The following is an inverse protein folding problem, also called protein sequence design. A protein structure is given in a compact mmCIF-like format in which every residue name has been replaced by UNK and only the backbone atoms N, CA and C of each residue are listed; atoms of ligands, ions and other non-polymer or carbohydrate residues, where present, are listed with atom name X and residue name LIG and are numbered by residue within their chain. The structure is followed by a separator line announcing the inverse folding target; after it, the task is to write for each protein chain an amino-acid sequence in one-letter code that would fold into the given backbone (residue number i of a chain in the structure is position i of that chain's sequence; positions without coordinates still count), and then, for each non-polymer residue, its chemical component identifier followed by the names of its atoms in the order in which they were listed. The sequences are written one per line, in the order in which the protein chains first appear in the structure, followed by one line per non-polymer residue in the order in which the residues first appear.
data_IF_371649763400
#
_entry.id   IF_371649763400
#
_cell.length_a   1.000
_cell.length_b   1.000
_cell.length_c   1.000
_cell.angle_alpha   90.00
_cell.angle_beta   90.00
_cell.angle_gamma   90.00
#
_symmetry.space_group_name_H-M   'P 1'
#
loop_
_entity.id
_entity.type
_entity.pdbx_description
1 polymer ?
#
# COMPACT_ATOMS: atom_id res chain seq x y z
N UNK A 1 -29.06 21.89 15.62
CA UNK A 1 -29.53 21.19 15.48
C UNK A 1 -29.02 20.40 14.53
N UNK A 2 -28.38 19.63 14.54
CA UNK A 2 -27.89 18.72 13.48
C UNK A 2 -28.16 17.35 13.05
N UNK A 3 -28.72 17.04 12.04
CA UNK A 3 -29.53 15.81 11.70
C UNK A 3 -29.24 14.41 11.99
N UNK A 4 -29.80 13.86 12.36
CA UNK A 4 -30.15 12.53 12.48
C UNK A 4 -29.22 11.45 11.68
N UNK A 5 -28.81 11.91 10.60
CA UNK A 5 -28.29 10.89 9.89
C UNK A 5 -26.79 10.83 10.14
N UNK A 6 -26.29 11.82 11.00
CA UNK A 6 -24.81 11.41 11.49
C UNK A 6 -24.45 10.75 12.40
N UNK A 7 -25.21 10.68 13.32
CA UNK A 7 -25.07 10.10 14.55
C UNK A 7 -25.31 8.74 13.86
N UNK A 8 -25.79 8.22 13.11
CA UNK A 8 -26.36 6.91 12.31
C UNK A 8 -25.07 6.25 11.87
N UNK A 9 -24.35 7.01 11.24
CA UNK A 9 -22.89 6.92 10.51
C UNK A 9 -21.60 6.64 11.44
N UNK A 10 -21.96 7.42 12.37
CA UNK A 10 -20.81 7.66 13.15
C UNK A 10 -21.22 6.27 14.41
N UNK A 11 -22.36 5.64 14.76
CA UNK A 11 -22.53 4.37 15.27
C UNK A 11 -21.85 3.31 14.91
N UNK A 12 -22.29 3.29 13.36
CA UNK A 12 -22.07 2.12 12.28
C UNK A 12 -20.33 2.13 12.38
N UNK A 13 -19.41 3.02 12.16
CA UNK A 13 -18.24 3.56 12.41
C UNK A 13 -17.28 3.15 13.68
N UNK A 14 -18.45 3.32 14.87
CA UNK A 14 -17.94 2.83 16.02
C UNK A 14 -18.28 0.83 15.81
N UNK A 15 -19.15 0.58 15.68
CA UNK A 15 -19.71 -0.54 15.81
C UNK A 15 -18.36 -1.14 14.77
N UNK A 16 -17.92 -0.87 12.98
CA UNK A 16 -17.51 -1.56 12.41
C UNK A 16 -15.72 -1.30 13.15
N UNK A 17 -15.45 0.31 13.86
CA UNK A 17 -14.34 0.31 14.50
C UNK A 17 -14.01 -1.07 15.55
N UNK A 18 -14.77 -1.53 16.22
CA UNK A 18 -14.83 -2.11 17.53
C UNK A 18 -14.79 -3.84 16.66
N UNK A 19 -15.27 -3.86 15.81
CA UNK A 19 -15.20 -5.50 15.01
C UNK A 19 -13.63 -5.56 14.55
N UNK A 20 -13.62 -4.70 14.07
CA UNK A 20 -11.90 -4.45 13.45
C UNK A 20 -11.09 -4.45 14.71
N UNK A 21 -11.45 -3.34 15.57
CA UNK A 21 -10.49 -3.85 16.78
C UNK A 21 -10.13 -5.26 17.43
N UNK A 22 -11.67 -5.93 17.64
CA UNK A 22 -11.52 -7.24 18.06
C UNK A 22 -10.83 -8.57 17.00
N UNK A 23 -10.59 -8.07 15.55
CA UNK A 23 -9.81 -9.31 14.90
C UNK A 23 -8.28 -8.54 14.62
N UNK A 24 -7.81 -7.37 15.11
CA UNK A 24 -6.77 -6.73 15.23
C UNK A 24 -6.26 -6.98 16.60
N UNK A 25 -6.88 -7.28 17.88
CA UNK A 25 -6.18 -8.25 18.86
C UNK A 25 -6.14 -9.69 18.49
N UNK A 26 -5.78 -9.94 17.79
CA UNK A 26 -4.68 -11.00 16.92
C UNK A 26 -3.16 -10.81 17.80
N UNK A 27 -2.85 -11.31 19.10
CA UNK A 27 -1.71 -10.59 19.72
C UNK A 27 -0.34 -11.40 18.25
N UNK A 28 0.70 -10.50 18.13
CA UNK A 28 1.46 -10.53 16.93
C UNK A 28 2.43 -11.97 17.88
N UNK A 29 2.53 -13.21 17.36
CA UNK A 29 3.11 -14.28 18.01
C UNK A 29 4.51 -13.71 18.02
N UNK A 30 4.87 -13.71 19.14
CA UNK A 30 6.60 -13.43 19.47
C UNK A 30 6.75 -14.38 18.38
N UNK A 31 7.84 -14.36 17.71
CA UNK A 31 8.52 -15.03 16.44
C UNK A 31 9.35 -15.81 17.88
N UNK A 32 8.71 -16.78 18.75
CA UNK A 32 9.61 -17.50 19.31
C UNK A 32 10.67 -17.99 18.29
N UNK A 33 11.82 -17.84 18.21
CA UNK A 33 13.33 -18.70 17.93
C UNK A 33 13.13 -19.75 18.24
N UNK A 34 12.21 -20.72 18.34
CA UNK A 34 12.44 -22.41 18.43
C UNK A 34 12.49 -22.80 16.89
N UNK A 35 13.92 -21.97 16.62
CA UNK A 35 14.78 -23.44 15.65
C UNK A 35 14.55 -24.67 16.06
N UNK A 36 13.66 -25.05 15.71
CA UNK A 36 13.22 -26.58 15.49
C UNK A 36 14.88 -27.42 15.01
N UNK A 37 15.82 -27.70 15.87
CA UNK A 37 16.87 -28.11 15.90
C UNK A 37 16.32 -29.96 15.33
N UNK A 38 16.67 -30.19 14.54
CA UNK A 38 16.70 -31.59 14.12
C UNK A 38 17.66 -32.33 14.51
N UNK A 39 17.01 -33.06 15.69
CA UNK A 39 17.88 -34.14 16.35
C UNK A 39 18.40 -35.49 15.29
N UNK A 40 19.41 -34.72 14.71
CA UNK A 40 20.29 -36.04 14.22
C UNK A 40 21.60 -35.80 14.47
N UNK A 41 21.97 -35.39 15.31
CA UNK A 41 23.26 -35.29 16.05
C UNK A 41 24.38 -35.90 14.94
N UNK A 42 25.38 -35.31 14.33
CA UNK A 42 26.63 -36.17 13.04
C UNK A 42 27.43 -36.52 14.32
N UNK A 43 27.41 -38.26 13.56
CA UNK A 43 28.05 -38.86 14.44
C UNK A 43 29.83 -38.18 14.31
N UNK A 44 29.82 -38.35 15.99
CA UNK A 44 31.30 -37.64 16.37
C UNK A 44 32.52 -38.38 15.69
N UNK A 45 33.31 -37.54 14.86
CA UNK A 45 34.40 -38.17 13.96
C UNK A 45 35.19 -37.51 15.08
N UNK A 46 36.01 -38.29 15.84
CA UNK A 46 37.16 -37.84 17.00
C UNK A 46 38.01 -38.14 15.56
N UNK A 47 39.20 -36.63 15.43
CA UNK A 47 40.51 -36.61 15.43
C UNK A 47 40.89 -35.38 15.30
N UNK A 48 41.03 -34.04 16.09
CA UNK A 48 42.51 -33.27 15.76
C UNK A 48 41.97 -32.48 17.54
N UNK A 49 42.62 -31.30 17.81
CA UNK A 49 42.22 -30.63 18.70
C UNK A 49 41.83 -29.49 18.06
N UNK A 50 40.47 -29.58 17.36
CA UNK A 50 39.66 -27.93 17.49
C UNK A 50 39.45 -26.78 18.44
N UNK A 51 40.08 -25.79 18.03
CA UNK A 51 39.75 -24.50 18.93
C UNK A 51 38.25 -24.51 19.07
N UNK A 52 37.68 -24.47 20.42
CA UNK A 52 35.82 -24.37 19.85
C UNK A 52 35.82 -22.37 20.26
N UNK A 53 35.20 -22.29 18.88
CA UNK A 53 35.39 -20.82 18.15
C UNK A 53 34.04 -20.16 18.82
N UNK A 54 34.63 -18.95 19.66
CA UNK A 54 33.87 -17.84 20.19
C UNK A 54 32.86 -17.46 19.55
N UNK A 55 31.97 -16.76 19.34
CA UNK A 55 30.56 -16.02 19.02
C UNK A 55 31.19 -15.05 17.69
N UNK A 56 32.40 -14.48 18.60
CA UNK A 56 32.80 -13.49 17.35
C UNK A 56 32.96 -13.93 16.02
N UNK A 57 34.19 -15.00 16.56
CA UNK A 57 34.89 -15.88 15.54
C UNK A 57 33.74 -16.57 14.51
N UNK A 58 32.66 -17.14 14.96
CA UNK A 58 31.88 -17.87 14.34
C UNK A 58 30.66 -16.69 13.62
N UNK A 59 30.35 -15.54 13.83
CA UNK A 59 29.94 -14.80 13.22
C UNK A 59 30.82 -14.26 12.30
N UNK A 60 31.99 -14.17 12.41
CA UNK A 60 33.03 -13.80 11.52
C UNK A 60 32.96 -14.85 10.48
N UNK A 61 33.13 -15.93 10.92
CA UNK A 61 33.38 -16.68 9.62
C UNK A 61 32.13 -16.92 8.85
N UNK A 62 30.96 -17.02 9.51
CA UNK A 62 29.10 -16.98 8.61
C UNK A 62 29.73 -15.76 7.46
N UNK A 63 29.77 -14.54 8.18
CA UNK A 63 30.06 -13.29 7.48
C UNK A 63 30.52 -13.33 6.28
N UNK A 64 32.12 -13.98 6.71
CA UNK A 64 32.46 -14.10 5.45
C UNK A 64 33.07 -15.28 4.52
N UNK A 65 31.66 -16.11 4.64
CA UNK A 65 31.60 -17.23 4.07
C UNK A 65 30.82 -16.96 2.68
N UNK A 66 31.37 -17.69 1.57
CA UNK A 66 30.85 -17.39 -0.04
C UNK A 66 29.51 -18.12 0.28
N UNK A 67 29.28 -18.61 0.97
CA UNK A 67 27.45 -19.55 0.90
C UNK A 67 26.34 -18.29 1.28
N UNK A 68 27.36 -17.78 2.72
CA UNK A 68 26.69 -16.37 2.93
C UNK A 68 26.21 -15.30 1.84
N UNK A 69 27.49 -15.18 1.31
CA UNK A 69 27.78 -13.88 0.44
C UNK A 69 26.91 -14.14 -0.67
N UNK A 70 26.34 -15.89 -1.09
CA UNK A 70 25.40 -15.86 -2.34
C UNK A 70 23.98 -15.63 -1.60
N UNK A 71 23.61 -15.73 -0.49
CA UNK A 71 22.50 -15.61 0.20
C UNK A 71 22.08 -13.83 0.09
N UNK A 72 23.26 -12.96 0.13
CA UNK A 72 23.20 -11.36 0.19
C UNK A 72 23.61 -11.17 -1.16
N UNK A 73 23.84 -11.50 -2.58
CA UNK A 73 23.68 -11.35 -3.29
C UNK A 73 22.26 -11.66 -4.25
N UNK A 74 21.84 -13.04 -4.04
CA UNK A 74 20.19 -13.31 -3.90
C UNK A 74 19.39 -12.39 -3.42
N UNK A 75 19.56 -11.46 -2.19
CA UNK A 75 18.11 -10.87 -1.76
C UNK A 75 18.72 -9.45 -2.55
N UNK A 76 20.08 -9.25 -2.87
CA UNK A 76 20.41 -8.29 -3.72
C UNK A 76 19.49 -7.79 -5.39
N UNK A 77 19.04 -9.11 -5.26
CA UNK A 77 18.82 -9.40 -6.66
C UNK A 77 17.14 -9.22 -6.87
N UNK A 78 16.23 -9.89 -5.50
CA UNK A 78 15.07 -10.04 -5.39
C UNK A 78 14.08 -8.82 -4.68
N UNK A 79 15.18 -7.90 -3.97
CA UNK A 79 14.50 -7.01 -3.24
C UNK A 79 14.26 -5.80 -3.70
N UNK A 80 14.56 -5.11 -5.20
CA UNK A 80 14.36 -4.49 -5.92
C UNK A 80 12.95 -4.61 -6.19
N UNK A 81 12.43 -5.70 -6.87
CA UNK A 81 11.10 -6.07 -7.23
C UNK A 81 9.47 -5.96 -5.87
N UNK A 82 10.21 -5.86 -4.34
CA UNK A 82 9.60 -5.44 -3.23
C UNK A 82 9.64 -3.95 -3.35
N UNK A 83 10.79 -2.92 -3.56
CA UNK A 83 10.56 -2.02 -3.37
C UNK A 83 10.32 -1.34 -4.58
N UNK A 84 10.02 -1.33 -5.81
CA UNK A 84 9.34 -0.83 -6.56
C UNK A 84 7.54 -0.46 -6.67
N UNK A 85 7.32 -2.10 -5.33
CA UNK A 85 5.79 -1.85 -5.53
C UNK A 85 5.43 -1.52 -3.70
N UNK A 86 6.64 -1.03 -3.02
CA UNK A 86 6.61 -0.53 -1.70
C UNK A 86 6.22 0.86 -1.81
N UNK A 87 7.29 1.64 -3.19
CA UNK A 87 7.88 2.85 -3.67
C UNK A 87 5.70 3.37 -3.88
N UNK A 88 5.50 2.62 -4.91
CA UNK A 88 3.76 2.87 -5.32
C UNK A 88 2.98 3.42 -3.93
N UNK A 89 3.23 1.74 -2.45
CA UNK A 89 2.37 2.05 -1.90
C UNK A 89 2.80 3.10 -1.33
N UNK A 90 3.42 3.90 -1.45
CA UNK A 90 3.98 4.77 -0.27
C UNK A 90 3.98 6.42 -1.55
N UNK A 91 3.34 6.11 -2.23
CA UNK A 91 3.15 7.01 -2.79
C UNK A 91 2.01 8.35 -2.22
N UNK A 92 1.76 9.30 -2.54
CA UNK A 92 0.82 10.15 -2.16
C UNK A 92 -0.23 10.50 -2.94
N UNK A 93 0.31 9.84 -4.90
CA UNK A 93 -0.70 10.26 -5.45
C UNK A 93 -1.86 9.31 -5.42
N UNK A 94 -2.93 9.71 -5.88
CA UNK A 94 -4.58 8.54 -6.05
C UNK A 94 -3.98 7.73 -7.10
N UNK A 95 -3.65 6.79 -6.50
CA UNK A 95 -3.23 5.18 -7.27
C UNK A 95 -4.36 3.85 -7.30
N UNK A 96 -5.22 4.20 -6.47
CA UNK A 96 -6.31 2.87 -6.29
C UNK A 96 -6.56 2.10 -7.74
N UNK A 97 -6.56 3.10 -8.57
CA UNK A 97 -7.13 2.26 -9.82
C UNK A 97 -6.14 1.59 -10.23
N UNK A 98 -4.69 1.50 -9.71
CA UNK A 98 -3.82 0.66 -10.44
C UNK A 98 -3.62 -0.59 -9.35
N UNK A 99 -3.99 -0.72 -8.01
CA UNK A 99 -3.35 -0.99 -6.85
C UNK A 99 -3.82 -2.57 -7.45
N UNK A 100 -4.59 -2.94 -7.40
CA UNK A 100 -5.00 -4.64 -7.93
C UNK A 100 -3.80 -5.03 -8.91
N UNK A 101 -3.92 -4.54 -9.81
CA UNK A 101 -3.06 -5.09 -10.80
C UNK A 101 -1.37 -4.58 -10.40
N UNK A 102 -0.70 -3.88 -9.61
CA UNK A 102 0.04 -3.69 -9.15
C UNK A 102 0.69 -4.69 -8.19
N UNK A 103 0.05 -5.27 -7.34
CA UNK A 103 0.11 -6.21 -6.33
C UNK A 103 0.13 -7.60 -6.88
N UNK A 104 -0.81 -7.91 -8.31
CA UNK A 104 -1.23 -8.70 -8.92
C UNK A 104 0.27 -9.08 -10.02
N UNK A 105 1.06 -8.04 -10.34
CA UNK A 105 1.93 -8.14 -11.01
C UNK A 105 3.46 -8.89 -9.84
N UNK A 106 3.73 -7.80 -9.16
CA UNK A 106 4.53 -8.77 -8.12
C UNK A 106 4.36 -10.25 -7.51
N UNK A 107 3.14 -10.37 -7.59
CA UNK A 107 3.02 -12.02 -7.19
C UNK A 107 2.99 -12.69 -8.26
N UNK A 108 3.10 -12.53 -9.43
CA UNK A 108 3.46 -13.10 -10.58
C UNK A 108 4.72 -12.91 -10.92
N UNK A 109 5.43 -12.06 -10.22
CA UNK A 109 7.09 -11.67 -11.07
C UNK A 109 7.71 -12.50 -10.17
N UNK A 110 6.76 -12.52 -8.68
CA UNK A 110 7.70 -13.63 -7.52
C UNK A 110 7.85 -14.93 -8.17
N UNK A 111 6.31 -14.98 -8.56
CA UNK A 111 6.28 -16.43 -9.35
C UNK A 111 6.77 -16.86 -10.43
N UNK A 112 7.43 -16.22 -11.41
CA UNK A 112 8.08 -16.47 -12.65
C UNK A 112 9.15 -17.19 -12.42
N UNK A 113 10.08 -16.38 -11.54
CA UNK A 113 11.37 -16.85 -10.51
C UNK A 113 11.40 -18.12 -10.20
N UNK A 114 10.64 -18.81 -9.48
CA UNK A 114 10.84 -20.21 -9.28
C UNK A 114 9.24 -21.23 -9.78
N UNK A 115 8.56 -21.27 -10.26
CA UNK A 115 7.56 -21.77 -11.22
C UNK A 115 7.57 -21.62 -12.20
N UNK A 116 7.36 -22.97 -13.07
CA UNK A 116 7.63 -23.02 -14.59
C UNK A 116 6.23 -22.32 -15.24
N UNK A 117 6.88 -21.11 -15.91
CA UNK A 117 5.88 -20.54 -17.05
C UNK A 117 4.70 -20.78 -17.75
N UNK A 118 4.90 -22.49 -18.03
CA UNK A 118 4.01 -23.58 -18.51
C UNK A 118 2.46 -23.78 -17.53
N UNK A 119 2.77 -23.48 -16.28
CA UNK A 119 2.15 -24.10 -14.92
C UNK A 119 1.43 -22.14 -14.89
N UNK A 120 2.13 -20.99 -14.82
CA UNK A 120 1.59 -19.76 -14.56
C UNK A 120 0.54 -19.75 -15.78
N UNK A 121 0.96 -19.63 -17.38
CA UNK A 121 -0.01 -19.30 -18.35
C UNK A 121 -1.43 -20.06 -18.21
N UNK A 122 -1.59 -21.22 -17.94
CA UNK A 122 -2.81 -22.68 -17.77
C UNK A 122 -3.36 -21.75 -16.55
N UNK A 123 -3.39 -21.36 -15.52
CA UNK A 123 -4.08 -20.76 -14.31
C UNK A 123 -4.89 -19.06 -14.40
N UNK A 124 -6.22 -19.31 -14.50
CA UNK A 124 -6.91 -17.79 -14.80
C UNK A 124 -6.93 -17.14 -13.42
N UNK A 125 -6.25 -17.62 -12.28
CA UNK A 125 -6.38 -16.87 -10.77
C UNK A 125 -4.89 -17.44 -10.43
N UNK A 126 -4.04 -16.56 -10.35
CA UNK A 126 -2.46 -16.98 -10.12
C UNK A 126 -2.61 -17.28 -8.17
N UNK A 127 -3.48 -17.18 -7.55
CA UNK A 127 -3.70 -17.62 -6.25
C UNK A 127 -3.64 -18.92 -5.74
N UNK A 128 -4.50 -19.37 -7.01
CA UNK A 128 -4.98 -20.81 -7.06
C UNK A 128 -3.97 -21.86 -7.32
N UNK A 129 -2.88 -21.04 -8.20
CA UNK A 129 -1.64 -21.82 -9.12
C UNK A 129 -1.14 -22.93 -7.36
N UNK A 130 -0.52 -24.48 -8.15
CA UNK A 130 -0.28 -24.80 -7.67
C UNK A 130 1.30 -24.75 -7.59
N UNK A 131 1.72 -23.64 -7.12
CA UNK A 131 3.27 -23.65 -6.41
C UNK A 131 4.38 -24.24 -5.68
N UNK A 132 3.66 -24.96 -5.00
CA UNK A 132 4.37 -25.43 -3.86
C UNK A 132 4.78 -27.15 -4.74
N UNK A 133 4.07 -27.80 -5.36
CA UNK A 133 4.69 -29.03 -6.07
C UNK A 133 6.19 -28.72 -6.76
N UNK A 134 7.48 -29.77 -6.68
CA UNK A 134 7.82 -29.96 -7.18
C UNK A 134 8.35 -29.82 -8.97
N UNK A 135 7.20 -30.66 -9.30
CA UNK A 135 6.39 -30.98 -10.38
C UNK A 135 6.58 -29.04 -11.30
N UNK A 136 5.57 -28.90 -10.64
CA UNK A 136 5.24 -27.42 -11.00
C UNK A 136 6.61 -26.12 -11.25
N UNK A 137 7.21 -26.25 -9.94
CA UNK A 137 8.71 -25.74 -10.32
C UNK A 137 9.63 -25.67 -10.78
N UNK A 138 10.32 -24.57 -11.43
CA UNK A 138 11.37 -24.94 -12.14
C UNK A 138 12.37 -26.04 -11.55
N UNK A 139 13.57 -26.23 -12.65
CA UNK A 139 14.58 -27.22 -12.36
C UNK A 139 15.57 -25.83 -11.72
N UNK A 140 16.64 -27.14 -10.99
CA UNK A 140 17.71 -25.48 -10.00
C UNK A 140 18.62 -24.72 -10.83
N UNK A 141 18.97 -25.28 -12.05
CA UNK A 141 19.32 -24.24 -13.17
C UNK A 141 18.53 -22.62 -13.70
N UNK A 142 17.40 -23.28 -13.69
CA UNK A 142 16.59 -22.17 -14.18
C UNK A 142 15.85 -21.59 -13.30
N UNK A 143 15.92 -21.43 -12.20
CA UNK A 143 15.76 -20.33 -10.94
C UNK A 143 16.37 -19.13 -10.95
N UNK A 144 15.50 -18.19 -11.23
CA UNK A 144 16.17 -17.14 -11.96
C UNK A 144 16.65 -16.15 -10.60
N UNK A 145 17.48 -16.37 -9.77
CA UNK A 145 18.47 -15.90 -8.38
C UNK A 145 19.43 -14.85 -9.03
N UNK A 146 19.54 -14.43 -10.05
CA UNK A 146 20.05 -13.38 -10.21
C UNK A 146 21.97 -13.42 -10.98
N UNK A 147 22.64 -12.74 -12.01
CA UNK A 147 23.63 -13.53 -12.29
C UNK A 147 24.75 -13.46 -11.45
N UNK A 148 25.16 -12.72 -10.39
CA UNK A 148 26.09 -11.94 -9.29
C UNK A 148 25.84 -13.25 -8.70
N UNK A 149 24.65 -13.92 -7.96
CA UNK A 149 24.18 -14.99 -7.58
C UNK A 149 24.50 -16.36 -8.14
N UNK A 150 24.62 -16.47 -9.06
CA UNK A 150 24.77 -17.95 -10.14
C UNK A 150 26.29 -17.62 -9.86
N UNK A 151 27.19 -16.35 -10.70
CA UNK A 151 28.80 -16.52 -10.06
C UNK A 151 29.45 -17.00 -8.83
N UNK A 152 28.85 -16.81 -7.72
CA UNK A 152 29.25 -16.87 -6.32
C UNK A 152 28.78 -18.31 -6.26
N UNK A 153 27.68 -18.97 -6.83
CA UNK A 153 27.59 -20.83 -6.57
C UNK A 153 28.46 -21.61 -7.43
N UNK A 154 29.45 -20.90 -8.51
CA UNK A 154 30.23 -21.65 -9.18
C UNK A 154 31.22 -22.06 -8.20
N UNK A 155 31.50 -21.19 -7.72
CA UNK A 155 32.72 -21.76 -6.29
C UNK A 155 32.56 -22.79 -5.05
N UNK A 156 30.94 -22.73 -5.62
CA UNK A 156 30.47 -23.67 -4.02
C UNK A 156 30.72 -25.16 -4.34
N UNK A 157 30.69 -26.36 -3.49
CA UNK A 157 30.17 -27.48 -3.37
C UNK A 157 29.33 -27.77 -3.83
N UNK A 158 28.93 -28.85 -4.33
CA UNK A 158 27.85 -29.31 -4.75
C UNK A 158 26.50 -29.82 -3.62
N UNK A 159 27.14 -29.55 -2.74
CA UNK A 159 25.94 -30.00 -1.30
C UNK A 159 25.79 -28.84 -0.90
N UNK A 160 26.81 -27.45 -0.75
CA UNK A 160 26.08 -26.27 -0.41
C UNK A 160 25.43 -25.41 -1.20
N UNK A 161 25.42 -26.15 -2.78
CA UNK A 161 24.56 -25.33 -4.13
C UNK A 161 23.03 -25.91 -3.74
N UNK A 162 23.49 -27.34 -3.50
CA UNK A 162 21.75 -27.89 -3.13
C UNK A 162 21.04 -27.68 -1.89
N UNK A 163 21.77 -27.25 -0.84
CA UNK A 163 21.55 -26.81 0.07
C UNK A 163 20.71 -25.11 0.25
N UNK A 164 21.46 -24.09 -0.86
CA UNK A 164 21.01 -22.95 -1.18
C UNK A 164 19.50 -22.74 -1.82
N UNK A 165 19.16 -24.27 -3.13
CA UNK A 165 18.19 -24.10 -3.66
C UNK A 165 17.12 -24.25 -2.95
N UNK A 166 17.21 -25.48 -1.75
CA UNK A 166 16.49 -25.44 -0.98
C UNK A 166 15.55 -24.49 -0.49
N UNK A 167 16.99 -23.69 0.14
CA UNK A 167 16.66 -22.12 1.28
C UNK A 167 15.45 -21.54 0.00
N UNK A 168 16.00 -21.21 -1.05
CA UNK A 168 16.03 -20.24 -1.85
C UNK A 168 14.14 -20.62 -2.15
N UNK A 169 13.85 -22.12 -2.51
CA UNK A 169 12.21 -22.21 -3.04
C UNK A 169 11.85 -21.95 -1.60
N UNK A 170 12.00 -22.05 -0.04
CA UNK A 170 11.30 -21.91 0.81
C UNK A 170 11.07 -20.44 0.77
N UNK A 171 11.83 -19.59 0.47
CA UNK A 171 11.51 -17.95 0.63
C UNK A 171 10.82 -17.92 -0.57
N UNK A 172 10.91 -18.23 -1.67
CA UNK A 172 9.73 -18.07 -2.89
C UNK A 172 8.56 -18.61 -2.31
N UNK A 173 7.94 -19.57 -1.96
CA UNK A 173 7.00 -19.88 -1.20
C UNK A 173 6.29 -19.47 -0.04
N UNK A 174 7.43 -18.99 0.75
CA UNK A 174 6.74 -18.37 2.10
C UNK A 174 6.60 -17.17 1.49
N UNK A 175 6.99 -16.28 0.42
CA UNK A 175 6.93 -15.22 0.39
C UNK A 175 5.27 -15.01 -1.22
N UNK A 176 5.59 -16.31 -1.84
CA UNK A 176 3.97 -16.07 -2.50
C UNK A 176 2.88 -16.64 -1.38
N UNK A 177 3.03 -17.44 -0.44
CA UNK A 177 1.93 -17.91 0.50
C UNK A 177 1.21 -16.91 1.03
N UNK A 178 2.21 -15.59 1.76
CA UNK A 178 1.87 -14.34 2.47
C UNK A 178 1.34 -13.10 1.28
N UNK A 179 1.94 -13.11 0.52
CA UNK A 179 1.66 -12.35 -1.03
C UNK A 179 -0.32 -12.67 -0.72
N UNK A 180 -0.49 -14.33 -1.05
CA UNK A 180 -1.71 -14.54 -1.55
C UNK A 180 -3.12 -14.06 -0.50
N UNK A 181 -2.21 -14.58 0.84
CA UNK A 181 -2.89 -14.19 2.09
C UNK A 181 -3.09 -12.83 2.22
N UNK A 182 -2.06 -11.77 2.30
CA UNK A 182 -2.60 -10.52 2.52
C UNK A 182 -2.82 -9.64 1.62
N UNK A 183 -2.49 -10.01 0.32
CA UNK A 183 -3.04 -8.60 -0.60
C UNK A 183 -4.77 -9.18 -1.40
N UNK A 184 -5.77 -8.16 -1.38
CA UNK A 184 -6.79 -8.08 -1.84
C UNK A 184 -7.02 -8.51 -3.44
N UNK A 185 -6.34 -9.16 -3.33
CA UNK A 185 -6.63 -9.63 -4.84
C UNK A 185 -7.86 -9.90 -5.14
N UNK A 186 -8.54 -10.80 -4.73
CA UNK A 186 -9.97 -11.29 -4.89
C UNK A 186 -10.84 -10.14 -4.51
N UNK A 187 -10.49 -9.13 -4.25
CA UNK A 187 -11.34 -7.62 -3.72
C UNK A 187 -12.15 -7.23 -5.09
N UNK A 188 -13.46 -7.07 -5.08
CA UNK A 188 -14.23 -6.66 -6.21
C UNK A 188 -14.40 -5.14 -5.94
N UNK A 189 -14.30 -4.13 -4.79
CA UNK A 189 -13.66 -3.15 -5.00
C UNK A 189 -12.54 -2.43 -5.78
N UNK A 190 -11.50 -2.91 -5.50
CA UNK A 190 -10.18 -2.68 -6.28
C UNK A 190 -10.24 -3.18 -7.99
N UNK A 191 -10.77 -4.46 -8.30
CA UNK A 191 -11.22 -4.66 -9.84
C UNK A 191 -12.03 -3.53 -10.02
N UNK A 192 -13.56 -2.87 -9.42
CA UNK A 192 -13.83 -1.97 -10.23
C UNK A 192 -13.56 -0.70 -10.38
N UNK A 193 -12.43 -0.40 -9.03
CA UNK A 193 -11.64 0.68 -9.07
C UNK A 193 -10.70 1.24 -10.64
N UNK A 194 -10.25 -0.05 -11.01
CA UNK A 194 -9.76 0.29 -12.47
C UNK A 194 -10.33 0.62 -13.86
N UNK A 195 -11.97 1.23 -13.33
CA UNK A 195 -12.67 1.76 -14.31
C UNK A 195 -12.46 3.44 -14.25
N UNK A 196 -11.59 3.95 -13.02
CA UNK A 196 -11.42 4.89 -12.96
C UNK A 196 -9.55 5.27 -14.24
N UNK A 197 -9.18 4.19 -15.00
CA UNK A 197 -8.03 4.65 -15.41
C UNK A 197 -8.22 4.52 -17.02
N UNK A 198 -8.55 6.34 -17.07
CA UNK A 198 -8.43 6.72 -18.24
C UNK A 198 -8.41 5.80 -19.72
N UNK A 199 -7.24 5.66 -20.10
CA UNK A 199 -6.03 4.49 -21.09
C UNK A 199 -6.94 3.13 -21.37
N UNK A 200 -7.91 2.70 -20.35
CA UNK A 200 -8.52 1.49 -20.56
C UNK A 200 -10.20 1.87 -20.22
N UNK A 201 -10.49 3.29 -20.68
CA UNK A 201 -12.04 3.72 -20.71
C UNK A 201 -12.70 2.94 -21.84
N UNK A 202 -12.36 2.77 -22.87
CA UNK A 202 -12.83 2.14 -23.95
C UNK A 202 -13.34 0.53 -23.34
N UNK A 203 -12.55 -0.07 -23.21
CA UNK A 203 -12.53 -1.39 -22.43
C UNK A 203 -13.86 -1.94 -21.10
N UNK A 204 -13.42 -0.68 -20.32
CA UNK A 204 -14.76 -0.38 -19.36
C UNK A 204 -15.98 -0.87 -19.14
N UNK A 205 -16.34 -1.41 -18.04
CA UNK A 205 -17.87 -1.88 -18.35
C UNK A 205 -18.66 -0.91 -16.96
N UNK A 206 -19.80 -0.42 -17.61
CA UNK A 206 -20.59 0.43 -16.70
C UNK A 206 -21.25 -0.47 -15.16
N UNK A 207 -20.57 -1.70 -15.39
CA UNK A 207 -21.17 -2.52 -14.30
C UNK A 207 -20.27 -1.91 -13.25
N UNK A 208 -19.28 -1.79 -13.26
CA UNK A 208 -18.00 -1.68 -12.10
C UNK A 208 -18.17 0.00 -11.67
N UNK A 209 -18.96 0.84 -12.76
CA UNK A 209 -19.08 2.34 -12.08
C UNK A 209 -20.67 2.25 -11.20
N UNK A 210 -21.50 1.30 -11.46
CA UNK A 210 -22.80 0.96 -10.85
C UNK A 210 -22.72 0.43 -9.91
N UNK A 211 -21.66 -0.44 -9.60
CA UNK A 211 -21.05 -1.00 -8.68
C UNK A 211 -20.34 -0.22 -7.13
N UNK A 212 -19.96 0.19 -7.66
CA UNK A 212 -18.99 1.66 -7.04
C UNK A 212 -20.47 2.64 -6.43
N UNK A 213 -20.83 2.74 -6.97
CA UNK A 213 -22.16 3.94 -7.08
C UNK A 213 -23.21 3.28 -5.46
N UNK A 214 -23.39 2.05 -5.90
CA UNK A 214 -23.94 1.01 -4.96
C UNK A 214 -23.54 1.14 -3.76
N UNK A 215 -22.21 0.47 -3.76
CA UNK A 215 -20.99 0.64 -2.47
C UNK A 215 -20.98 2.24 -2.21
N UNK A 216 -21.02 2.98 -2.74
CA UNK A 216 -20.81 4.41 -1.91
C UNK A 216 -22.10 5.22 -2.64
N UNK A 217 -23.14 5.28 -2.12
CA UNK A 217 -24.05 6.38 -2.99
C UNK A 217 -23.58 7.89 -2.91
N UNK A 218 -22.98 8.42 -2.25
CA UNK A 218 -22.58 9.62 -1.62
C UNK A 218 -21.03 9.89 -3.22
N UNK A 219 -20.79 9.23 -3.67
CA UNK A 219 -19.99 9.10 -4.78
C UNK A 219 -21.42 9.97 -6.32
N UNK A 220 -22.69 9.53 -6.56
CA UNK A 220 -23.41 10.03 -7.23
C UNK A 220 -23.47 11.08 -7.51
N UNK A 221 -23.33 11.82 -8.34
CA UNK A 221 -23.46 13.90 -8.24
C UNK A 221 -24.99 13.75 -8.19
N UNK A 222 -25.78 14.36 -7.23
CA UNK A 222 -27.67 14.12 -7.43
C UNK A 222 -27.64 15.89 -7.51
N UNK A 223 -28.21 16.38 -8.42
CA UNK A 223 -28.99 17.61 -8.67
C UNK A 223 -30.09 17.66 -7.70
N UNK A 224 -30.56 19.05 -7.25
CA UNK A 224 -31.58 19.11 -6.38
C UNK A 224 -32.92 18.77 -7.19
N UNK A 225 -33.56 18.24 -6.76
CA UNK A 225 -35.38 16.97 -6.89
C UNK A 225 -34.78 16.30 -8.04
N UNK A 226 -33.62 15.57 -8.34
CA UNK A 226 -32.99 14.94 -9.20
C UNK A 226 -33.45 13.33 -8.31
N UNK A 227 -34.40 12.19 -9.18
CA UNK A 227 -33.85 11.28 -8.43
C UNK A 227 -32.54 10.32 -8.78
N UNK A 228 -32.60 9.66 -8.33
CA UNK A 228 -31.25 8.32 -8.65
C UNK A 228 -31.17 7.96 -9.87
N UNK A 229 -32.22 7.40 -10.40
CA UNK A 229 -32.25 6.61 -11.67
C UNK A 229 -31.68 7.39 -13.01
N UNK A 230 -32.27 8.95 -12.73
CA UNK A 230 -31.91 9.57 -14.00
C UNK A 230 -30.60 10.13 -13.62
N UNK A 231 -29.93 10.18 -12.76
CA UNK A 231 -28.87 10.58 -12.32
C UNK A 231 -27.49 9.46 -13.16
N UNK A 232 -27.98 8.27 -12.66
CA UNK A 232 -27.58 6.93 -12.81
C UNK A 232 -27.39 7.12 -14.50
N UNK A 233 -28.10 7.22 -15.08
CA UNK A 233 -28.95 7.29 -16.82
C UNK A 233 -27.81 8.49 -17.40
N UNK A 234 -27.45 9.45 -16.90
CA UNK A 234 -27.04 10.62 -17.36
C UNK A 234 -25.42 10.40 -17.47
N UNK A 235 -24.67 9.95 -16.08
CA UNK A 235 -23.32 9.11 -15.77
C UNK A 235 -23.21 7.98 -16.64
N UNK A 236 -23.93 7.35 -17.32
CA UNK A 236 -24.17 6.27 -18.09
C UNK A 236 -24.10 6.97 -19.72
N UNK A 237 -24.49 7.72 -20.12
CA UNK A 237 -24.40 8.61 -21.18
C UNK A 237 -23.60 9.29 -21.11
N UNK A 238 -23.19 9.99 -20.54
CA UNK A 238 -21.46 10.35 -19.90
C UNK A 238 -20.42 9.63 -20.58
N UNK A 239 -20.26 8.26 -19.49
CA UNK A 239 -19.81 7.04 -19.70
C UNK A 239 -19.92 6.65 -21.03
N UNK A 240 -20.68 5.89 -21.75
CA UNK A 240 -20.76 5.58 -23.28
C UNK A 240 -20.32 6.68 -24.16
N UNK A 241 -20.66 8.29 -24.07
CA UNK A 241 -20.02 8.76 -25.05
C UNK A 241 -18.19 9.01 -24.96
N UNK A 242 -17.97 8.87 -23.46
CA UNK A 242 -16.30 9.13 -23.47
C UNK A 242 -15.83 7.84 -23.89
N UNK A 243 -16.28 6.68 -24.33
CA UNK A 243 -15.82 5.79 -24.73
C UNK A 243 -15.47 5.46 -25.92
N UNK A 244 -16.44 6.45 -26.64
CA UNK A 244 -16.16 6.55 -28.49
C UNK A 244 -15.09 8.39 -28.51
N UNK A 245 -14.81 8.49 -27.38
CA UNK A 245 -14.15 10.12 -27.60
C UNK A 245 -12.52 9.93 -28.07
N UNK A 246 -12.24 10.52 -29.59
CA UNK A 246 -10.83 10.74 -29.16
C UNK A 246 -10.58 12.02 -28.38
N UNK A 247 -9.71 11.88 -26.79
CA UNK A 247 -9.29 12.63 -26.25
C UNK A 247 -8.51 13.35 -26.75
N UNK A 248 -8.32 15.09 -26.53
CA UNK A 248 -7.27 15.77 -27.11
C UNK A 248 -5.79 15.06 -26.00
N UNK A 249 -4.80 15.36 -27.06
CA UNK A 249 -3.60 14.89 -26.74
C UNK A 249 -2.61 15.35 -25.24
N UNK A 250 -3.42 16.48 -24.91
CA UNK A 250 -3.16 17.52 -23.57
C UNK A 250 -3.66 16.38 -22.79
N UNK A 251 -4.59 15.40 -22.41
CA UNK A 251 -5.13 14.60 -21.50
C UNK A 251 -4.50 13.59 -21.12
N UNK A 252 -3.94 13.11 -21.80
CA UNK A 252 -2.92 11.74 -21.78
C UNK A 252 -1.52 12.28 -20.68
N UNK A 253 -0.71 13.20 -21.61
CA UNK A 253 0.13 13.84 -21.06
C UNK A 253 -0.02 14.12 -19.36
N UNK A 254 -0.87 14.10 -18.85
CA UNK A 254 -0.74 14.52 -17.74
C UNK A 254 -0.35 13.18 -16.73
N UNK A 255 0.73 13.43 -15.57
CA UNK A 255 1.04 12.28 -14.84
C UNK A 255 0.58 11.39 -14.33
N UNK A 256 -0.43 12.46 -13.61
CA UNK A 256 -1.54 11.85 -12.51
C UNK A 256 -3.02 12.03 -13.15
N UNK A 257 -4.00 10.69 -12.45
CA UNK A 257 -5.18 10.23 -13.00
C UNK A 257 -5.79 11.40 -13.12
N UNK A 258 -6.01 12.15 -11.38
CA UNK A 258 -6.60 12.94 -11.27
C UNK A 258 -6.57 14.37 -11.58
N UNK A 259 -5.15 14.62 -12.10
CA UNK A 259 -5.40 15.47 -13.34
C UNK A 259 -5.56 15.67 -14.68
N UNK A 260 -5.66 13.97 -15.31
CA UNK A 260 -6.40 13.79 -16.23
C UNK A 260 -7.73 14.02 -16.65
N UNK A 261 -8.56 13.13 -15.23
CA UNK A 261 -9.67 13.46 -15.15
C UNK A 261 -10.45 15.18 -14.86
N UNK A 262 -9.40 15.76 -14.40
CA UNK A 262 -9.54 17.41 -14.44
C UNK A 262 -9.86 17.82 -16.22
N UNK A 263 -8.68 17.47 -16.19
CA UNK A 263 -9.10 18.08 -18.10
C UNK A 263 -9.81 17.29 -18.28
N UNK A 264 -10.34 15.79 -18.24
CA UNK A 264 -11.56 15.93 -19.01
C UNK A 264 -12.71 16.41 -18.27
N UNK A 265 -13.10 16.94 -16.93
CA UNK A 265 -13.89 17.73 -16.70
C UNK A 265 -14.08 19.24 -17.21
N UNK A 266 -12.75 19.79 -17.84
CA UNK A 266 -12.64 20.49 -18.56
C UNK A 266 -13.30 20.93 -20.24
N UNK A 267 -13.59 19.61 -20.33
CA UNK A 267 -14.06 19.41 -21.97
C UNK A 267 -15.56 19.60 -22.37
N UNK A 268 -15.74 20.82 -23.53
CA UNK A 268 -17.02 21.66 -23.40
C UNK A 268 -17.97 21.09 -24.69
N UNK A 269 -18.98 21.05 -24.67
CA UNK A 269 -19.63 20.98 -25.57
C UNK A 269 -19.77 22.13 -27.03
N UNK A 270 -20.60 22.30 -28.09
CA UNK A 270 -20.36 23.86 -28.43
C UNK A 270 -21.47 24.45 -27.92
N UNK A 271 -22.41 23.97 -27.17
CA UNK A 271 -23.15 25.23 -26.78
C UNK A 271 -22.37 25.72 -24.92
N UNK A 272 -21.02 25.37 -25.38
CA UNK A 272 -20.43 25.66 -23.61
C UNK A 272 -20.75 25.46 -22.37
N UNK A 273 -21.68 24.18 -22.44
CA UNK A 273 -21.57 23.17 -21.44
C UNK A 273 -20.49 22.36 -21.50
N UNK A 274 -20.50 21.73 -20.03
CA UNK A 274 -19.52 20.43 -19.63
C UNK A 274 -20.10 19.52 -20.42
N UNK A 275 -19.18 18.63 -21.28
CA UNK A 275 -19.28 17.19 -21.86
C UNK A 275 -19.74 16.10 -20.87
N UNK A 276 -18.41 16.39 -19.62
CA UNK A 276 -18.73 14.74 -18.81
C UNK A 276 -18.57 15.41 -17.35
N UNK A 277 -19.33 16.52 -17.13
CA UNK A 277 -19.20 16.98 -15.63
C UNK A 277 -19.54 15.94 -14.35
N UNK A 278 -20.49 15.42 -15.01
CA UNK A 278 -21.07 13.98 -13.56
C UNK A 278 -19.79 12.70 -13.41
N UNK A 279 -19.60 12.62 -14.78
CA UNK A 279 -18.84 11.26 -14.92
C UNK A 279 -17.20 11.86 -14.15
N UNK A 280 -16.82 12.55 -14.37
CA UNK A 280 -15.38 13.79 -13.97
C UNK A 280 -15.76 13.08 -12.48
N UNK A 281 -16.57 14.01 -11.64
CA UNK A 281 -16.95 14.04 -10.47
C UNK A 281 -17.10 13.44 -10.05
N UNK A 282 -17.45 12.00 -10.49
CA UNK A 282 -17.59 10.71 -10.12
C UNK A 282 -16.38 9.70 -9.87
N UNK A 283 -15.89 9.72 -10.78
CA UNK A 283 -14.11 9.48 -11.24
C UNK A 283 -13.33 9.76 -10.08
N UNK A 284 -13.52 11.34 -10.28
CA UNK A 284 -12.71 12.36 -8.90
C UNK A 284 -12.88 11.73 -7.48
N UNK A 285 -13.79 11.20 -7.18
CA UNK A 285 -14.51 10.82 -5.80
C UNK A 285 -14.01 9.29 -5.74
N UNK A 286 -14.01 8.30 -6.78
CA UNK A 286 -13.40 6.86 -6.55
C UNK A 286 -11.73 7.26 -6.09
N UNK A 287 -10.97 8.18 -6.92
CA UNK A 287 -9.89 8.46 -7.05
C UNK A 287 -9.46 9.16 -5.37
N UNK A 288 -10.29 9.37 -4.62
CA UNK A 288 -9.77 9.67 -2.91
C UNK A 288 -10.10 8.29 -1.91
N UNK A 289 -10.24 7.70 -2.97
CA UNK A 289 -10.12 5.74 -1.99
C UNK A 289 -9.08 6.16 -1.87
N UNK A 290 -8.15 5.54 -0.69
CA UNK A 290 -6.88 5.45 -0.28
C UNK A 290 -6.39 4.18 -1.35
N UNK A 291 -5.54 4.14 -1.76
CA UNK A 291 -5.06 2.95 -2.35
C UNK A 291 -4.26 1.97 -0.84
N UNK A 292 -3.15 2.90 -0.27
CA UNK A 292 -2.57 2.55 0.80
C UNK A 292 -3.05 3.26 2.83
N UNK A 293 -2.62 3.01 3.44
CA UNK A 293 -1.97 3.18 4.73
C UNK A 293 -0.93 5.01 5.04
N UNK A 294 -0.26 4.88 4.36
CA UNK A 294 0.99 6.42 4.12
C UNK A 294 0.40 7.62 4.47
N UNK A 295 -0.47 7.91 3.85
CA UNK A 295 -1.27 8.78 4.62
C UNK A 295 -1.29 8.97 5.95
N UNK A 296 -2.05 7.84 6.67
CA UNK A 296 -2.36 7.57 8.18
C UNK A 296 -0.88 7.31 8.93
N UNK A 297 0.37 6.93 8.52
CA UNK A 297 1.28 6.72 9.07
C UNK A 297 2.15 8.28 8.77
N UNK A 298 2.07 9.14 7.82
CA UNK A 298 2.51 10.42 8.09
C UNK A 298 1.76 10.96 8.89
N UNK A 299 0.39 11.09 9.52
CA UNK A 299 -0.58 11.54 10.41
C UNK A 299 0.11 11.07 11.96
N UNK A 300 0.66 9.72 11.99
CA UNK A 300 1.31 9.06 13.31
C UNK A 300 2.75 9.90 13.37
N UNK A 301 3.33 9.71 12.66
CA UNK A 301 4.65 10.59 12.16
C UNK A 301 4.57 12.23 12.83
N UNK A 302 3.65 12.51 12.41
CA UNK A 302 3.33 13.85 13.09
C UNK A 302 2.90 14.31 14.73
N UNK A 303 2.28 13.31 14.82
CA UNK A 303 2.11 12.95 16.29
C UNK A 303 3.17 12.90 16.93
N UNK A 304 3.66 11.77 16.69
CA UNK A 304 5.56 11.16 17.27
C UNK A 304 6.05 12.76 17.55
N UNK A 305 5.96 12.90 16.41
CA UNK A 305 7.33 14.10 16.03
C UNK A 305 6.18 15.64 17.41
N UNK A 306 5.33 15.94 17.29
CA UNK A 306 4.42 16.74 18.37
C UNK A 306 4.48 16.46 19.90
N UNK A 307 4.58 14.87 20.21
CA UNK A 307 4.90 14.71 21.34
C UNK A 307 6.73 14.58 21.51
N UNK A 308 7.35 15.48 22.11
CA UNK A 308 8.47 15.59 22.74
C UNK A 308 8.74 15.09 24.16
N UNK A 309 10.00 15.42 24.33
CA UNK A 309 10.03 15.14 26.12
C UNK A 309 9.92 16.53 26.79
N UNK A 310 9.76 17.65 25.79
CA UNK A 310 9.60 18.84 26.35
C UNK A 310 7.74 19.30 26.30
N UNK A 311 7.19 18.30 25.36
CA UNK A 311 5.85 18.42 25.54
C UNK A 311 5.32 17.28 25.74
N UNK A 312 5.26 16.04 26.83
CA UNK A 312 4.56 15.10 27.20
C UNK A 312 3.29 15.27 27.65
N UNK A 313 3.44 16.30 27.93
CA UNK A 313 1.69 16.36 28.38
C UNK A 313 0.66 17.89 27.08
N UNK A 314 -0.03 16.85 26.44
CA UNK A 314 -0.81 17.50 26.14
C UNK A 314 -1.94 16.80 26.03
N UNK A 315 -3.23 17.61 26.46
CA UNK A 315 -4.55 17.03 25.89
C UNK A 315 -4.55 16.44 24.51
N UNK A 316 -5.60 15.35 24.47
CA UNK A 316 -5.98 14.70 23.29
C UNK A 316 -6.52 15.75 22.16
N UNK A 317 -7.60 16.62 22.90
CA UNK A 317 -8.39 17.76 22.05
C UNK A 317 -6.89 18.73 21.57
N UNK A 318 -5.99 18.91 22.35
CA UNK A 318 -5.04 19.94 21.78
C UNK A 318 -3.69 19.30 20.69
N UNK A 319 -3.93 17.84 21.01
CA UNK A 319 -2.78 17.52 19.76
C UNK A 319 -3.81 17.23 18.53
N UNK A 320 -5.26 16.72 18.88
CA UNK A 320 -6.16 16.87 17.31
C UNK A 320 -6.12 18.15 16.67
N UNK A 321 -6.04 19.28 17.61
CA UNK A 321 -6.35 20.73 16.63
C UNK A 321 -5.16 21.07 15.99
N UNK A 322 -3.71 20.66 16.50
CA UNK A 322 -2.83 21.13 16.34
C UNK A 322 -2.19 19.91 14.71
N UNK A 323 -2.88 18.71 14.64
CA UNK A 323 -2.83 17.75 13.74
C UNK A 323 -3.62 18.54 12.78
N UNK A 324 -4.71 18.89 12.90
CA UNK A 324 -5.58 19.56 11.86
C UNK A 324 -5.00 20.79 11.53
N UNK A 325 -4.28 21.38 12.06
CA UNK A 325 -3.73 22.33 11.52
C UNK A 325 -2.32 22.35 10.89
N UNK A 326 -1.74 21.79 11.45
CA UNK A 326 -0.52 20.55 10.46
C UNK A 326 -0.32 20.15 9.03
N UNK A 327 -1.97 19.51 8.67
CA UNK A 327 -2.58 18.98 8.10
C UNK A 327 -2.68 20.23 6.83
N UNK A 328 -3.70 20.95 7.33
CA UNK A 328 -3.90 22.49 6.67
C UNK A 328 -2.22 23.33 6.05
N UNK A 329 -1.43 23.21 7.05
CA UNK A 329 -0.13 23.81 6.36
C UNK A 329 0.73 22.98 5.45
N UNK A 330 0.04 21.99 5.26
CA UNK A 330 1.08 20.97 4.17
C UNK A 330 1.17 21.33 2.58
N UNK A 331 0.55 22.45 2.69
CA UNK A 331 0.42 23.31 1.06
C UNK A 331 0.91 24.38 0.89
N UNK A 332 1.46 25.07 2.16
CA UNK A 332 2.39 26.15 1.90
C UNK A 332 3.31 26.43 3.54
N UNK A 333 4.34 27.41 3.19
CA UNK A 333 5.32 27.58 3.85
C UNK A 333 4.86 28.04 4.66
N UNK A 334 5.66 27.87 6.21
CA UNK A 334 5.11 28.53 7.17
C UNK A 334 5.31 30.18 7.64
N UNK A 335 6.43 30.64 6.83
CA UNK A 335 6.67 31.80 6.54
C UNK A 335 5.70 32.44 5.65
N UNK A 336 4.95 32.26 5.01
CA UNK A 336 3.72 32.54 4.20
C UNK A 336 2.91 32.77 4.68
N UNK A 337 2.66 32.15 5.61
CA UNK A 337 1.02 32.29 7.07
C UNK A 337 0.80 33.80 7.12
N UNK A 338 0.17 34.54 6.36
CA UNK A 338 -0.73 35.21 7.16
C UNK A 338 -1.55 34.88 8.30
N UNK A 339 -1.42 35.81 9.48
CA UNK A 339 -2.93 35.51 10.41
C UNK A 339 -3.12 36.90 10.88
N UNK A 340 -4.55 37.27 10.81
CA UNK A 340 -5.22 37.97 11.24
C UNK A 340 -5.05 38.62 12.55
N UNK A 341 -5.00 39.77 12.57
CA UNK A 341 -4.38 41.05 13.74
C UNK A 341 -5.26 40.77 14.63
N UNK A 342 -6.48 39.77 15.12
CA UNK A 342 -7.17 39.58 16.09
C UNK A 342 -7.18 38.47 16.68
N UNK A 343 -6.44 37.43 15.88
CA UNK A 343 -5.91 35.90 15.84
C UNK A 343 -4.79 36.31 17.35
N UNK A 344 -3.43 37.33 16.21
CA UNK A 344 -2.74 37.23 16.72
C UNK A 344 -2.71 38.26 18.31
N UNK A 345 -3.29 39.23 18.25
CA UNK A 345 -3.88 39.61 20.07
C UNK A 345 -3.93 38.49 20.74
N UNK A 346 -5.21 37.65 20.25
CA UNK A 346 -5.94 36.95 21.55
C UNK A 346 -4.32 35.51 21.82
N UNK A 347 -3.93 35.39 20.82
CA UNK A 347 -2.76 34.28 21.02
C UNK A 347 -1.87 34.85 21.98
N UNK A 348 -1.55 36.19 21.85
CA UNK A 348 -0.62 37.17 22.77
C UNK A 348 -1.04 37.33 24.30
N UNK A 349 -2.34 37.50 24.26
CA UNK A 349 -2.80 37.55 25.09
C UNK A 349 -3.21 36.04 26.51
N UNK A 350 -3.44 34.91 25.73
CA UNK A 350 -3.24 33.79 26.27
C UNK A 350 -2.37 33.12 26.55
N UNK A 351 -1.10 33.76 26.07
CA UNK A 351 0.10 33.50 26.05
C UNK A 351 0.64 34.42 27.80
N UNK A 352 0.85 35.33 27.61
CA UNK A 352 0.43 36.34 28.96
C UNK A 352 0.10 35.67 29.98
N UNK A 353 -1.06 35.33 29.97
CA UNK A 353 -2.22 34.88 31.16
C UNK A 353 -1.48 33.53 31.63
N UNK A 354 -1.13 32.67 30.53
CA UNK A 354 -0.56 31.37 31.20
C UNK A 354 0.83 31.74 31.85
N UNK A 355 1.77 32.75 31.18
CA UNK A 355 3.23 33.33 32.14
C UNK A 355 2.72 33.78 33.43
N UNK A 356 1.96 34.41 33.32
CA UNK A 356 1.54 35.65 34.59
C UNK A 356 0.89 34.42 35.78
N UNK A 357 0.64 32.98 35.39
CA UNK A 357 0.11 31.94 36.17
C UNK A 357 0.97 30.33 36.12
N UNK A 358 2.55 30.50 36.38
CA UNK A 358 2.93 29.62 36.50
C UNK A 358 2.15 27.89 37.66
N UNK A 359 1.87 27.13 36.62
CA UNK A 359 1.11 26.22 37.46
C UNK A 359 2.46 25.55 38.29
N UNK A 360 1.69 26.21 39.61
CA UNK A 360 2.28 25.38 40.58
C UNK A 360 2.00 23.51 40.36
N UNK A 361 2.73 22.94 40.22
CA UNK A 361 2.86 21.16 40.16
C UNK A 361 3.27 20.87 41.27
N UNK A 362 1.49 20.21 41.96
CA UNK A 362 1.48 19.62 43.13
C UNK A 362 2.02 18.02 42.71
N UNK A 363 2.63 17.85 43.71
CA UNK A 363 3.30 16.51 43.88
C UNK A 363 3.31 15.04 43.06
#
# INVERSE_FOLDING_TARGET
KFPVRVHKFRTDLQKHAKEAESSHQSKRPRLDTNVLVSDTAPKRTQNRPGKVLNREERLFMFLSSDANRAYCDFLLSVIPEFEKVNVFLQSGAPQVHLLREVLSNLLREIMLRFVKPSVIKKADVLADVDYKSSVSQRDNEDIVIGSRTTQTLEGLKKEAREEFFTHIRRFFVAATEYMILKFPLKCELLKSAEVARLASIEHARFSDVKYLINRFPVLLPLQEGQDVNSALDNIQAEFTRLQLEELPAEVPKEQQIDEQWRAVSGLREVDGSFKYARLSKFMLGVLTLPHSNPECERVFSKVKKAHTQFRASMSKKTVEQLLVARCAQSHWKCQEQVFDKDFLRKAKAATASMLAHPSTSET
#
